data_IF_255117022349
#
_entry.id   IF_255117022349
#
_cell.length_a   1.000
_cell.length_b   1.000
_cell.length_c   1.000
_cell.angle_alpha   90.00
_cell.angle_beta   90.00
_cell.angle_gamma   90.00
#
_symmetry.space_group_name_H-M   'P 1'
#
loop_
_entity.id
_entity.type
_entity.pdbx_description
1 polymer ?
#
# COMPACT_ATOMS: atom_id res chain seq x y z
N UNK A 1 4.14 -11.18 -23.60
CA UNK A 1 5.33 -11.33 -23.55
C UNK A 1 5.97 -10.83 -22.00
N UNK A 2 4.86 -10.21 -21.19
CA UNK A 2 5.74 -9.68 -19.84
C UNK A 2 5.68 -10.92 -18.45
N UNK A 3 4.66 -12.19 -19.07
CA UNK A 3 4.98 -13.35 -17.63
C UNK A 3 6.24 -14.17 -17.81
N UNK A 4 7.05 -13.94 -19.11
CA UNK A 4 8.08 -14.52 -19.49
C UNK A 4 9.93 -13.72 -18.79
N UNK A 5 9.20 -12.32 -18.31
CA UNK A 5 10.76 -11.26 -18.01
C UNK A 5 10.33 -11.65 -16.60
N UNK A 6 9.29 -11.42 -16.42
CA UNK A 6 9.34 -11.80 -14.73
C UNK A 6 9.79 -13.52 -14.34
N UNK A 7 9.50 -14.14 -15.19
CA UNK A 7 9.95 -15.88 -15.27
C UNK A 7 11.76 -15.56 -14.92
N UNK A 8 11.97 -14.79 -16.29
CA UNK A 8 13.38 -14.84 -16.56
C UNK A 8 14.40 -14.26 -15.22
N UNK A 9 13.38 -13.18 -14.64
CA UNK A 9 14.25 -12.22 -13.41
C UNK A 9 13.79 -13.24 -12.10
N UNK A 10 13.14 -14.29 -12.14
CA UNK A 10 12.85 -15.35 -10.80
C UNK A 10 14.13 -16.24 -11.17
N UNK A 11 14.25 -17.02 -12.70
CA UNK A 11 15.26 -17.72 -13.27
C UNK A 11 16.75 -17.11 -12.75
N UNK A 12 17.02 -15.84 -13.28
CA UNK A 12 18.01 -15.50 -13.16
C UNK A 12 18.94 -15.52 -11.37
N UNK A 13 17.87 -15.33 -10.61
CA UNK A 13 18.34 -15.65 -9.20
C UNK A 13 18.41 -16.42 -8.72
N UNK A 14 18.03 -17.55 -9.24
CA UNK A 14 18.14 -19.27 -8.66
C UNK A 14 19.67 -20.01 -9.34
N UNK A 15 20.34 -19.70 -10.09
CA UNK A 15 21.20 -20.27 -10.69
C UNK A 15 22.77 -20.25 -10.01
N UNK A 16 22.57 -18.92 -9.44
CA UNK A 16 24.59 -18.61 -8.91
C UNK A 16 24.63 -18.66 -7.58
N UNK A 17 23.64 -19.99 -6.49
CA UNK A 17 24.04 -19.86 -5.02
C UNK A 17 23.38 -21.47 -4.58
N UNK A 18 24.75 -22.76 -4.10
CA UNK A 18 23.83 -23.64 -4.13
C UNK A 18 23.44 -23.76 -1.88
N UNK A 19 23.29 -22.53 -1.62
CA UNK A 19 23.02 -22.36 -0.22
C UNK A 19 21.54 -22.24 0.28
N UNK A 20 20.53 -22.08 -0.78
CA UNK A 20 19.58 -21.47 -0.34
C UNK A 20 17.96 -22.36 -0.12
N UNK A 21 17.75 -22.57 1.29
CA UNK A 21 16.54 -23.19 1.37
C UNK A 21 15.34 -22.80 1.60
N UNK A 22 15.71 -21.19 1.24
CA UNK A 22 14.29 -20.51 1.36
C UNK A 22 14.67 -19.33 0.17
N UNK A 23 13.64 -19.41 -0.92
CA UNK A 23 13.69 -18.95 -1.76
C UNK A 23 12.40 -18.18 -2.61
N UNK A 24 11.28 -18.13 -1.18
CA UNK A 24 10.39 -17.60 -1.60
C UNK A 24 10.39 -16.26 -0.62
N UNK A 25 9.87 -14.94 -1.04
CA UNK A 25 9.89 -13.92 -0.34
C UNK A 25 8.59 -14.36 1.01
N UNK A 26 9.06 -14.21 2.12
CA UNK A 26 7.98 -14.29 3.16
C UNK A 26 6.35 -13.90 2.69
N UNK A 27 5.72 -14.46 3.40
CA UNK A 27 4.51 -14.41 2.94
C UNK A 27 3.85 -12.94 3.60
N UNK A 28 3.19 -11.85 2.38
CA UNK A 28 3.29 -10.23 2.66
C UNK A 28 2.23 -11.23 4.16
N UNK A 29 2.98 -9.74 5.10
CA UNK A 29 2.35 -9.49 6.25
C UNK A 29 0.87 -8.87 6.32
N UNK A 30 -0.41 -8.91 7.38
CA UNK A 30 -1.31 -7.99 7.07
C UNK A 30 -1.32 -6.50 7.06
N UNK A 31 -0.30 -6.23 7.94
CA UNK A 31 -0.06 -4.27 7.56
C UNK A 31 0.50 -4.66 5.75
N UNK A 32 1.68 -5.47 5.27
CA UNK A 32 1.81 -4.93 3.95
C UNK A 32 1.05 -4.84 3.02
N UNK A 33 -0.22 -6.03 3.30
CA UNK A 33 -1.62 -6.14 2.75
C UNK A 33 -1.98 -5.10 2.88
N UNK A 34 -2.51 -4.37 3.75
CA UNK A 34 -3.04 -3.35 3.89
C UNK A 34 -2.57 -2.01 3.14
N UNK A 35 -1.15 -1.94 2.98
CA UNK A 35 -0.66 -0.77 2.42
C UNK A 35 -0.99 -1.15 1.05
N UNK A 36 -0.90 -2.50 0.82
CA UNK A 36 -1.07 -2.69 -1.19
C UNK A 36 -2.87 -2.37 -1.44
N UNK A 37 -3.46 -2.95 -0.69
CA UNK A 37 -5.00 -2.35 -0.60
C UNK A 37 -5.18 -1.18 -0.84
N UNK A 38 -4.46 -0.10 -0.21
CA UNK A 38 -4.52 1.57 0.01
C UNK A 38 -3.99 1.77 -1.28
N UNK A 39 -2.89 0.96 -1.93
CA UNK A 39 -2.11 1.57 -3.11
C UNK A 39 -2.87 1.24 -4.02
N UNK A 40 -3.59 0.21 -4.25
CA UNK A 40 -4.80 -0.10 -5.04
C UNK A 40 -5.87 0.70 -5.51
N UNK A 41 -6.04 0.98 -4.15
CA UNK A 41 -7.66 2.14 -4.10
C UNK A 41 -7.08 3.47 -5.08
N UNK A 42 -6.08 3.90 -4.24
CA UNK A 42 -5.48 5.48 -4.74
C UNK A 42 -5.31 4.89 -6.15
N UNK A 43 -4.54 3.84 -6.76
CA UNK A 43 -4.30 3.67 -8.80
C UNK A 43 -5.81 3.72 -8.66
N UNK A 44 -6.45 2.87 -8.47
CA UNK A 44 -8.25 3.17 -8.95
C UNK A 44 -8.82 4.42 -8.95
N UNK A 45 -8.65 4.93 -8.24
CA UNK A 45 -9.15 6.60 -7.78
C UNK A 45 -8.49 7.59 -9.09
N UNK A 46 -7.39 7.32 -9.06
CA UNK A 46 -6.39 8.49 -10.38
C UNK A 46 -6.61 8.01 -11.35
N UNK A 47 -7.50 6.43 -11.80
CA UNK A 47 -7.27 6.11 -12.76
C UNK A 47 -5.96 5.37 -14.20
N UNK A 48 -4.80 5.04 -12.87
CA UNK A 48 -3.86 4.07 -13.04
C UNK A 48 -4.40 2.33 -13.01
N UNK A 49 -5.28 2.22 -14.27
CA UNK A 49 -5.85 1.08 -14.17
C UNK A 49 -4.82 -0.21 -14.41
N UNK A 50 -4.09 0.15 -15.32
CA UNK A 50 -3.06 -0.83 -16.02
C UNK A 50 -2.18 -0.88 -14.73
N UNK A 51 -1.65 -0.04 -13.78
CA UNK A 51 -0.48 0.06 -12.86
C UNK A 51 -1.45 -0.90 -11.67
N UNK A 52 -2.76 -0.50 -11.60
CA UNK A 52 -3.52 -1.46 -10.45
C UNK A 52 -3.40 -3.10 -10.30
N UNK A 53 -3.69 -3.41 -12.03
CA UNK A 53 -3.50 -4.55 -12.51
C UNK A 53 -2.35 -5.51 -12.38
N UNK A 54 -1.13 -4.62 -12.90
CA UNK A 54 0.03 -5.59 -12.62
C UNK A 54 0.35 -5.44 -11.11
N UNK A 55 -0.13 -4.40 -10.16
CA UNK A 55 0.57 -4.31 -8.96
C UNK A 55 -0.73 -5.89 -8.46
N UNK A 56 -2.02 -5.53 -8.31
CA UNK A 56 -2.76 -6.74 -7.81
C UNK A 56 -2.01 -8.12 -8.23
N UNK A 57 -1.32 -8.44 -9.24
CA UNK A 57 -0.97 -9.82 -10.03
C UNK A 57 1.17 -10.00 -9.09
N UNK A 58 1.46 -8.89 -8.96
CA UNK A 58 3.02 -8.68 -8.59
C UNK A 58 2.42 -9.17 -6.85
N UNK A 59 1.47 -8.91 -6.08
CA UNK A 59 1.57 -8.51 -4.66
C UNK A 59 0.99 -9.82 -4.41
N UNK A 60 0.18 -10.51 -4.93
CA UNK A 60 0.07 -11.70 -4.78
C UNK A 60 -1.63 -11.68 -3.98
N UNK A 61 -2.43 -9.92 -4.21
CA UNK A 61 -3.24 -9.57 -3.24
C UNK A 61 -4.47 -10.64 -3.21
N UNK A 62 -5.18 -10.74 -2.64
CA UNK A 62 -6.49 -11.42 -2.54
C UNK A 62 -7.70 -10.55 -3.94
N UNK A 63 -8.17 -11.73 -4.24
CA UNK A 63 -8.94 -11.89 -5.04
C UNK A 63 -10.22 -10.95 -4.88
N UNK A 64 -10.64 -10.88 -4.02
CA UNK A 64 -11.59 -10.39 -3.32
C UNK A 64 -11.18 -8.49 -2.99
N UNK A 65 -11.78 -7.46 -3.47
CA UNK A 65 -11.69 -6.27 -3.17
C UNK A 65 -12.28 -6.00 -2.04
N UNK A 66 -10.93 -5.32 -1.16
CA UNK A 66 -11.77 -4.93 0.02
C UNK A 66 -12.20 -3.65 -0.32
N UNK A 67 -13.79 -3.33 0.47
CA UNK A 67 -14.43 -2.30 0.52
C UNK A 67 -14.15 -0.67 1.30
N UNK A 68 -14.11 -0.01 1.04
CA UNK A 68 -13.28 1.30 1.46
C UNK A 68 -14.07 1.31 3.04
N UNK A 69 -15.22 0.99 3.10
CA UNK A 69 -15.53 0.81 4.78
C UNK A 69 -15.14 -0.41 5.57
N UNK A 70 -14.26 -1.07 4.99
CA UNK A 70 -13.23 -1.81 5.48
C UNK A 70 -12.19 -1.48 5.85
N UNK A 71 -11.28 -0.93 4.48
CA UNK A 71 -10.28 0.00 5.41
C UNK A 71 -10.13 0.88 5.96
N UNK A 72 -11.46 2.39 6.01
CA UNK A 72 -11.52 2.62 6.49
C UNK A 72 -11.55 2.14 8.59
N UNK A 73 -12.27 1.32 8.72
CA UNK A 73 -12.05 0.42 9.79
C UNK A 73 -10.83 0.04 10.19
N UNK A 74 -10.14 -0.32 9.31
CA UNK A 74 -8.34 -1.09 9.94
C UNK A 74 -7.71 -0.03 10.16
N UNK A 75 -7.67 1.42 9.20
CA UNK A 75 -6.96 1.85 9.29
C UNK A 75 -7.39 3.60 10.69
N UNK A 76 -8.56 3.16 11.49
CA UNK A 76 -9.13 4.21 12.39
C UNK A 76 -9.26 5.57 11.73
N UNK A 77 -9.80 5.41 10.53
CA UNK A 77 -10.47 6.83 9.95
C UNK A 77 -11.34 6.69 9.40
N UNK A 78 -11.97 7.80 9.65
CA UNK A 78 -13.81 8.18 9.20
C UNK A 78 -14.18 8.61 8.08
N UNK A 79 -14.46 8.40 6.79
CA UNK A 79 -15.13 8.53 5.84
C UNK A 79 -16.52 9.55 6.03
N UNK A 80 -15.87 10.84 5.99
CA UNK A 80 -17.16 11.73 6.14
C UNK A 80 -17.43 12.15 4.58
N UNK A 81 -18.30 12.78 4.15
CA UNK A 81 -18.89 13.22 2.77
C UNK A 81 -17.37 14.27 2.60
N UNK A 82 -16.74 14.96 3.04
CA UNK A 82 -15.54 15.51 2.11
C UNK A 82 -14.26 14.59 1.87
N UNK A 83 -14.16 13.45 2.64
CA UNK A 83 -13.24 12.34 2.57
C UNK A 83 -13.66 11.56 1.59
N UNK A 84 -14.74 11.25 1.60
CA UNK A 84 -15.17 10.36 0.14
C UNK A 84 -14.54 11.15 -1.08
N UNK A 85 -14.40 11.96 -1.05
CA UNK A 85 -14.31 12.96 -2.46
C UNK A 85 -12.46 12.65 -3.00
N UNK A 86 -11.99 12.09 -2.06
CA UNK A 86 -10.44 11.73 -2.31
C UNK A 86 -10.08 10.07 -1.95
N UNK A 87 -8.92 10.09 -2.72
CA UNK A 87 -8.41 8.68 -1.65
C UNK A 87 -8.49 8.14 -0.62
N UNK A 88 -8.53 7.47 -0.18
CA UNK A 88 -8.08 7.06 1.63
C UNK A 88 -6.96 7.49 1.79
N UNK A 89 -5.78 6.83 1.08
CA UNK A 89 -4.21 7.13 1.54
C UNK A 89 -4.14 8.73 1.42
N UNK A 90 -4.45 9.51 0.62
CA UNK A 90 -4.29 10.63 0.65
C UNK A 90 -5.09 11.33 1.96
N UNK A 91 -6.38 10.98 2.21
CA UNK A 91 -6.72 11.22 3.91
C UNK A 91 -6.26 11.16 4.75
N UNK A 92 -5.31 9.58 4.92
CA UNK A 92 -4.60 9.53 5.75
C UNK A 92 -3.15 9.87 6.06
N UNK A 93 -2.25 10.55 4.69
CA UNK A 93 -1.23 11.42 4.91
C UNK A 93 -1.87 12.99 5.30
N UNK A 94 -2.24 13.30 4.83
CA UNK A 94 -3.23 15.04 5.58
C UNK A 94 -3.52 14.59 7.06
N UNK A 95 -4.07 13.77 7.46
CA UNK A 95 -4.25 13.38 9.10
C UNK A 95 -3.24 13.47 9.34
N UNK A 96 -2.17 12.68 9.37
CA UNK A 96 -0.77 12.57 9.82
C UNK A 96 -0.04 13.86 9.83
N UNK A 97 0.45 14.61 8.53
CA UNK A 97 0.73 15.41 8.39
C UNK A 97 0.37 16.63 9.13
N UNK A 98 -0.89 17.04 9.52
CA UNK A 98 -1.44 18.22 10.50
C UNK A 98 -1.14 17.55 11.83
N UNK A 99 -1.58 16.21 12.06
CA UNK A 99 -0.70 15.97 13.90
C UNK A 99 0.55 16.27 14.09
N UNK A 100 1.42 16.29 12.99
CA UNK A 100 3.13 16.23 13.34
C UNK A 100 3.39 17.73 13.19
N UNK A 101 2.29 18.54 12.39
CA UNK A 101 2.68 20.08 12.38
C UNK A 101 2.18 20.77 13.76
N UNK A 102 0.92 19.88 14.25
CA UNK A 102 0.18 20.47 15.36
C UNK A 102 1.68 20.20 16.26
N UNK A 103 2.20 19.22 16.83
CA UNK A 103 3.07 18.65 17.79
C UNK A 103 4.10 19.35 17.64
N UNK A 104 4.62 19.82 16.37
CA UNK A 104 5.86 21.05 16.05
C UNK A 104 5.91 21.95 16.91
N UNK A 105 4.16 22.75 16.18
CA UNK A 105 4.35 24.07 16.74
C UNK A 105 3.65 23.77 18.22
N UNK A 106 3.25 22.77 18.93
CA UNK A 106 3.10 22.98 20.44
C UNK A 106 4.63 22.72 21.18
N UNK A 107 5.39 21.73 20.59
CA UNK A 107 7.18 21.95 21.34
C UNK A 107 7.70 23.18 20.87
N UNK A 108 7.60 24.45 20.06
CA UNK A 108 7.88 25.49 19.57
C UNK A 108 7.11 26.24 21.33
N UNK A 109 6.20 26.07 21.49
CA UNK A 109 5.14 27.19 22.40
C UNK A 109 6.03 26.85 23.46
N UNK A 110 5.94 25.67 24.05
CA UNK A 110 6.93 25.51 25.20
C UNK A 110 8.01 25.39 25.66
N UNK A 111 8.66 25.68 24.46
CA UNK A 111 10.56 26.26 24.52
C UNK A 111 10.72 27.78 24.84
N UNK A 112 9.33 27.99 24.49
CA UNK A 112 9.57 30.10 24.56
C UNK A 112 8.87 30.75 25.83
#
# INVERSE_FOLDING_TARGET
>A
MRAKVTEILQDRQFTNNPGCRNFCPPPPTAEVLLINDLIKEYLEWNGYLYTSTVLTSEAALPKEKRTRAELCAEVGVKDDEKSSALPLLTNIVAAYTERIKRKISKIKKDCT
#
